data_IF_744964490210
#
_entry.id   IF_744964490210
#
_cell.length_a   1.000
_cell.length_b   1.000
_cell.length_c   1.000
_cell.angle_alpha   90.00
_cell.angle_beta   90.00
_cell.angle_gamma   90.00
#
_symmetry.space_group_name_H-M   'P 1'
#
loop_
_entity.id
_entity.type
_entity.pdbx_description
1 polymer ?
#
# COMPACT_ATOMS: atom_id res chain seq x y z
N UNK A 1 13.61 8.78 22.81
CA UNK A 1 12.82 7.27 22.81
C UNK A 1 13.45 7.17 21.45
N UNK A 2 14.12 5.66 20.87
CA UNK A 2 14.28 5.74 19.68
C UNK A 2 13.03 5.52 18.47
N UNK A 3 12.64 5.75 17.69
CA UNK A 3 11.72 5.82 16.45
C UNK A 3 12.12 4.61 15.80
N UNK A 4 10.63 4.04 15.33
CA UNK A 4 11.09 2.62 14.89
C UNK A 4 11.73 3.20 12.88
N UNK A 5 11.57 4.03 12.42
CA UNK A 5 12.37 4.68 11.36
C UNK A 5 14.27 4.96 11.80
N UNK A 6 14.49 5.03 12.85
CA UNK A 6 16.24 5.39 13.01
C UNK A 6 16.30 3.71 13.37
N UNK A 7 15.27 3.18 13.82
CA UNK A 7 15.61 1.77 14.10
C UNK A 7 15.74 1.14 12.59
N UNK A 8 15.02 1.57 11.84
CA UNK A 8 14.83 0.77 10.21
C UNK A 8 16.21 1.02 9.85
N UNK A 9 16.57 1.96 9.72
CA UNK A 9 17.92 2.85 9.06
C UNK A 9 19.33 2.32 9.70
N UNK A 10 19.46 1.84 11.02
CA UNK A 10 20.48 1.48 11.94
C UNK A 10 21.09 0.13 11.08
N UNK A 11 19.68 -0.54 11.21
CA UNK A 11 19.10 -2.15 10.80
C UNK A 11 19.29 -2.01 9.39
N UNK A 12 19.55 -1.19 8.11
CA UNK A 12 19.52 -1.25 7.14
C UNK A 12 20.92 -0.91 6.30
N UNK A 13 21.72 -0.43 7.53
CA UNK A 13 22.95 0.21 7.17
C UNK A 13 24.02 -1.12 7.66
N UNK A 14 23.50 -1.79 9.05
CA UNK A 14 24.01 -3.56 9.07
C UNK A 14 24.13 -4.50 8.20
N UNK A 15 22.63 -4.17 7.91
CA UNK A 15 22.63 -5.37 6.80
C UNK A 15 23.21 -4.88 5.52
N UNK A 16 23.58 -3.93 4.87
CA UNK A 16 24.19 -3.68 3.74
C UNK A 16 25.58 -2.48 4.11
N UNK A 17 27.02 -3.45 4.99
CA UNK A 17 27.71 -2.78 5.33
C UNK A 17 28.73 -1.64 4.69
N UNK A 18 28.66 -2.26 2.87
CA UNK A 18 29.18 -1.93 2.02
C UNK A 18 28.78 -0.43 1.18
N UNK A 19 27.38 -0.17 1.40
CA UNK A 19 26.49 0.85 1.24
C UNK A 19 26.80 1.71 1.73
N UNK A 20 25.96 2.93 1.02
CA UNK A 20 25.87 4.25 1.97
C UNK A 20 25.06 4.41 1.85
N UNK A 21 24.18 4.61 3.31
CA UNK A 21 22.72 4.20 3.51
C UNK A 21 22.38 5.97 3.90
N UNK A 22 21.83 6.87 3.29
CA UNK A 22 21.74 8.26 3.94
C UNK A 22 19.94 8.46 3.86
N UNK A 23 19.34 9.21 5.34
CA UNK A 23 17.82 9.52 5.22
C UNK A 23 17.83 10.27 4.89
N UNK A 24 16.63 11.03 4.10
CA UNK A 24 16.31 12.40 3.68
C UNK A 24 14.99 12.50 4.26
N UNK A 25 14.18 13.76 4.02
CA UNK A 25 13.04 14.31 4.54
C UNK A 25 12.84 14.23 5.59
N UNK A 26 11.48 13.51 6.12
CA UNK A 26 10.98 14.49 7.55
C UNK A 26 12.24 13.19 9.02
N UNK A 27 12.64 12.22 8.58
CA UNK A 27 13.46 11.67 9.31
C UNK A 27 14.80 12.55 9.78
N UNK A 28 15.32 12.91 8.65
CA UNK A 28 16.46 13.79 8.45
C UNK A 28 16.33 14.98 9.07
N UNK A 29 14.59 15.61 8.95
CA UNK A 29 15.04 16.82 9.53
C UNK A 29 14.15 16.58 11.27
N UNK A 30 13.88 15.79 11.07
CA UNK A 30 13.56 14.83 12.90
C UNK A 30 12.28 15.44 13.15
N UNK A 31 11.11 15.19 12.21
CA UNK A 31 9.61 15.91 12.45
C UNK A 31 9.30 14.84 11.75
N UNK A 32 9.84 13.39 11.66
CA UNK A 32 8.52 12.25 11.42
C UNK A 32 7.63 11.90 12.79
N UNK A 33 6.65 11.79 12.21
CA UNK A 33 5.95 11.45 13.24
C UNK A 33 5.31 9.89 12.73
N UNK A 34 4.45 9.45 13.61
CA UNK A 34 3.62 8.13 13.16
C UNK A 34 3.11 7.25 11.78
N UNK A 35 2.51 9.13 11.14
CA UNK A 35 2.54 8.58 9.60
C UNK A 35 3.72 8.89 8.40
N UNK A 36 4.03 9.12 8.85
CA UNK A 36 5.96 8.94 8.16
C UNK A 36 6.12 7.88 7.54
N UNK A 37 6.95 7.83 6.58
CA UNK A 37 7.66 6.53 5.53
C UNK A 37 8.87 6.92 6.15
N UNK A 38 9.76 6.37 6.07
CA UNK A 38 11.48 6.12 6.01
C UNK A 38 11.67 6.45 4.18
N UNK A 39 12.15 7.93 3.96
CA UNK A 39 12.54 8.44 3.16
C UNK A 39 14.15 7.96 2.97
N UNK A 40 15.15 7.34 2.22
CA UNK A 40 16.59 6.57 2.33
C UNK A 40 17.04 6.96 0.84
N UNK A 41 17.81 6.48 0.70
CA UNK A 41 19.57 6.76 -0.39
C UNK A 41 20.20 5.93 -0.20
N UNK A 42 20.05 4.57 -0.70
CA UNK A 42 21.25 3.55 -0.82
C UNK A 42 21.91 3.68 -2.00
N UNK A 43 23.52 3.41 -2.02
CA UNK A 43 24.42 3.96 -2.87
C UNK A 43 25.33 2.50 -2.87
N UNK A 44 25.50 1.99 -3.71
CA UNK A 44 26.11 0.55 -3.47
C UNK A 44 26.35 0.31 -5.20
N UNK A 45 27.19 -0.91 -5.14
CA UNK A 45 27.68 -1.77 -6.38
C UNK A 45 27.59 -3.61 -5.96
N UNK A 46 26.72 -3.37 -4.68
CA UNK A 46 26.70 -4.56 -4.60
C UNK A 46 25.23 -4.83 -4.52
N UNK A 47 24.73 -6.42 -4.95
CA UNK A 47 23.35 -6.29 -5.04
C UNK A 47 22.71 -6.61 -3.70
N UNK A 48 21.25 -5.93 -3.85
CA UNK A 48 20.84 -5.66 -2.84
C UNK A 48 18.73 -6.33 -2.79
N UNK A 49 18.95 -6.82 -1.93
CA UNK A 49 17.56 -8.17 -1.87
C UNK A 49 17.04 -7.32 -1.02
N UNK A 50 15.62 -6.52 -1.22
CA UNK A 50 14.95 -5.74 -0.29
C UNK A 50 14.09 -6.09 1.14
N UNK A 51 13.60 -7.30 0.90
CA UNK A 51 13.27 -8.30 1.90
C UNK A 51 14.00 -8.53 2.89
N UNK A 52 15.39 -8.84 3.00
CA UNK A 52 16.76 -9.05 3.38
C UNK A 52 16.89 -7.98 4.51
N UNK A 53 17.43 -6.98 3.50
CA UNK A 53 18.12 -5.11 3.92
C UNK A 53 16.92 -4.90 4.72
N UNK A 54 15.58 -5.09 4.66
CA UNK A 54 14.47 -4.39 5.53
C UNK A 54 14.55 -5.65 6.79
N UNK A 55 14.53 -6.84 6.94
CA UNK A 55 14.32 -7.61 7.67
C UNK A 55 12.49 -7.73 7.76
N UNK A 56 11.86 -8.11 6.71
CA UNK A 56 10.89 -8.23 6.50
C UNK A 56 9.98 -8.29 5.25
N UNK A 57 9.18 -8.90 5.25
CA UNK A 57 7.88 -8.87 4.19
C UNK A 57 7.57 -7.98 3.60
N UNK A 58 7.82 -7.90 2.16
CA UNK A 58 6.72 -6.66 1.32
C UNK A 58 5.26 -7.12 0.95
N UNK A 59 4.17 -6.30 1.69
CA UNK A 59 2.75 -6.46 1.52
C UNK A 59 2.59 -5.56 0.05
N UNK A 60 3.21 -4.79 -0.01
CA UNK A 60 2.69 -3.96 -1.37
C UNK A 60 3.66 -3.06 -1.66
N UNK A 61 4.07 -2.40 -3.24
CA UNK A 61 4.84 -1.76 -3.77
C UNK A 61 5.02 -0.78 -5.05
N UNK A 62 5.53 -0.01 -4.79
CA UNK A 62 5.50 0.65 -6.38
C UNK A 62 6.91 0.57 -6.78
N UNK A 63 7.75 0.35 -7.98
CA UNK A 63 8.88 0.27 -8.50
C UNK A 63 9.41 0.72 -9.50
N UNK A 64 9.90 1.60 -9.69
CA UNK A 64 10.84 2.31 -11.12
C UNK A 64 11.88 2.34 -11.37
N UNK A 65 12.38 1.64 -12.24
CA UNK A 65 13.83 1.74 -12.78
C UNK A 65 14.17 3.00 -13.68
N UNK A 66 14.90 3.90 -13.63
CA UNK A 66 15.41 4.81 -14.22
C UNK A 66 16.77 5.42 -14.16
N UNK A 67 17.33 4.28 -15.28
CA UNK A 67 18.88 4.69 -15.48
C UNK A 67 20.03 3.94 -14.36
N UNK A 68 20.37 4.31 -13.87
CA UNK A 68 21.33 4.02 -12.35
C UNK A 68 20.57 4.10 -11.41
N UNK A 69 19.08 4.66 -10.88
CA UNK A 69 18.10 4.82 -9.99
C UNK A 69 17.08 3.81 -10.34
N UNK A 70 17.05 2.93 -9.34
CA UNK A 70 15.81 2.30 -8.76
C UNK A 70 15.02 2.52 -7.46
N UNK A 71 13.72 3.31 -7.61
CA UNK A 71 13.01 4.00 -7.39
C UNK A 71 11.89 3.34 -6.48
N UNK A 72 11.79 2.75 -5.06
CA UNK A 72 11.02 1.93 -4.89
C UNK A 72 10.28 2.57 -2.96
N UNK A 73 9.27 2.43 -3.53
CA UNK A 73 7.88 2.52 -2.60
C UNK A 73 7.45 1.58 -1.61
N UNK A 74 7.52 0.98 -0.67
CA UNK A 74 7.19 -0.24 0.20
C UNK A 74 6.12 -0.14 1.40
N UNK A 75 5.64 -1.21 1.36
CA UNK A 75 4.48 -0.85 2.82
C UNK A 75 4.89 -2.61 3.00
N UNK A 76 5.44 -2.84 4.16
CA UNK A 76 5.99 -3.92 4.67
C UNK A 76 4.37 -4.43 5.29
N UNK A 77 4.11 -5.80 5.70
CA UNK A 77 3.53 -6.80 6.18
C UNK A 77 3.12 -6.11 7.95
N UNK A 78 4.53 -5.55 8.95
CA UNK A 78 4.20 -5.00 10.42
C UNK A 78 3.94 -3.51 10.13
N UNK A 79 3.63 -3.07 8.94
CA UNK A 79 2.97 -1.60 8.67
C UNK A 79 4.03 -0.24 8.29
N UNK A 80 5.57 -1.07 8.19
CA UNK A 80 6.47 -0.03 8.13
C UNK A 80 6.15 0.09 6.59
N UNK A 81 6.31 1.65 6.44
CA UNK A 81 6.78 2.80 4.99
C UNK A 81 8.05 3.19 4.65
N UNK A 82 8.39 2.84 3.65
CA UNK A 82 9.75 3.09 3.39
C UNK A 82 9.79 3.46 1.82
N UNK A 83 10.00 4.38 1.36
CA UNK A 83 10.75 5.31 -0.14
C UNK A 83 12.37 5.35 -0.20
N UNK A 84 12.31 4.27 -0.63
CA UNK A 84 14.08 3.94 -0.89
C UNK A 84 14.36 4.28 -2.54
N UNK A 85 15.56 5.10 -2.90
CA UNK A 85 16.31 5.10 -3.95
C UNK A 85 17.92 4.32 -4.18
N UNK A 86 17.46 3.19 -4.60
CA UNK A 86 18.84 2.68 -4.83
C UNK A 86 19.38 3.15 -6.19
N UNK A 87 20.71 3.65 -5.73
CA UNK A 87 21.88 3.65 -6.87
C UNK A 87 23.03 2.58 -7.10
N UNK A 88 23.63 2.61 -8.73
CA UNK A 88 24.65 1.67 -9.10
C UNK A 88 24.20 0.57 -9.20
N UNK A 89 22.80 -0.23 -8.49
CA UNK A 89 22.36 -1.62 -8.68
C UNK A 89 21.07 -1.43 -8.77
N UNK A 90 20.42 -2.20 -9.71
CA UNK A 90 19.29 -2.65 -9.56
C UNK A 90 18.64 -3.81 -8.50
N UNK A 91 17.53 -2.98 -7.74
CA UNK A 91 17.43 -4.20 -6.42
C UNK A 91 16.65 -4.78 -6.71
N UNK A 92 16.59 -5.98 -6.02
CA UNK A 92 15.68 -7.34 -5.86
C UNK A 92 14.31 -7.35 -5.58
N UNK A 93 13.32 -7.39 -5.70
CA UNK A 93 12.13 -7.19 -5.22
C UNK A 93 11.25 -8.82 -5.10
N UNK A 94 10.14 -9.15 -4.58
CA UNK A 94 9.89 -10.14 -4.69
C UNK A 94 8.46 -9.85 -5.58
N UNK A 95 7.93 -11.34 -6.17
CA UNK A 95 6.58 -10.74 -7.11
C UNK A 95 5.45 -10.44 -6.74
N UNK A 96 5.13 -9.76 -7.13
CA UNK A 96 4.17 -8.76 -7.12
C UNK A 96 2.59 -9.34 -6.54
N UNK A 97 1.98 -9.01 -5.28
CA UNK A 97 0.58 -9.19 -5.36
C UNK A 97 -0.39 -9.25 -6.37
N UNK A 98 -1.00 -9.85 -6.66
CA UNK A 98 -2.62 -9.47 -7.86
C UNK A 98 -3.08 -8.52 -7.87
N UNK A 99 -3.49 -7.46 -6.33
CA UNK A 99 -3.98 -6.96 -5.82
C UNK A 99 -3.34 -5.26 -5.02
N UNK A 100 -1.57 -5.95 -5.73
CA UNK A 100 -0.88 -4.71 -5.09
C UNK A 100 -1.43 -3.48 -5.66
N UNK A 101 -1.97 -2.94 -6.62
CA UNK A 101 -1.77 -1.51 -7.06
C UNK A 101 -2.91 -1.18 -6.11
N UNK A 102 -3.99 -2.01 -5.50
CA UNK A 102 -5.29 -1.41 -4.50
C UNK A 102 -4.43 -1.25 -3.05
N UNK A 103 -3.63 -2.34 -2.56
CA UNK A 103 -3.13 -2.36 -1.29
C UNK A 103 -2.20 -1.22 -0.93
N UNK A 104 -1.42 -1.11 -2.41
CA UNK A 104 -0.31 0.58 -1.97
C UNK A 104 -1.01 1.47 -1.95
N UNK A 105 -2.39 1.90 -2.77
CA UNK A 105 -2.87 3.14 -2.58
C UNK A 105 -3.64 3.42 -1.49
N UNK A 106 -3.91 2.07 -0.82
CA UNK A 106 -4.77 1.78 0.60
C UNK A 106 -4.26 1.95 1.45
N UNK A 107 -3.02 1.90 1.61
CA UNK A 107 -1.45 2.16 2.31
C UNK A 107 -1.58 3.56 2.43
N UNK A 108 -1.13 4.14 1.09
CA UNK A 108 -1.54 5.98 1.05
C UNK A 108 -2.73 6.44 1.46
N UNK A 109 -3.93 6.19 1.20
CA UNK A 109 -4.98 6.38 1.79
C UNK A 109 -5.02 6.41 2.85
N UNK A 110 -4.98 5.90 4.00
CA UNK A 110 -4.77 5.38 5.15
C UNK A 110 -3.82 6.45 6.19
N UNK A 111 -2.37 6.75 5.75
CA UNK A 111 -1.39 7.65 6.08
C UNK A 111 -2.02 9.07 5.62
N UNK A 112 -2.69 9.34 4.54
CA UNK A 112 -3.03 10.41 4.51
C UNK A 112 -4.42 11.30 5.34
N UNK A 113 -5.42 10.54 5.29
CA UNK A 113 -6.72 10.40 6.19
C UNK A 113 -6.03 10.79 8.05
N UNK A 114 -4.62 9.78 8.12
CA UNK A 114 -4.29 9.54 9.57
C UNK A 114 -4.05 11.27 9.82
N UNK A 115 -3.12 11.79 8.50
CA UNK A 115 -2.73 13.40 8.80
C UNK A 115 -3.68 14.60 8.66
N UNK A 116 -5.25 14.04 8.40
CA UNK A 116 -5.99 14.59 8.01
C UNK A 116 -6.17 15.85 6.38
N UNK A 117 -5.49 14.76 5.77
CA UNK A 117 -5.24 15.02 3.92
C UNK A 117 -6.57 14.22 3.32
N UNK A 118 -7.71 14.36 4.01
CA UNK A 118 -8.81 14.07 3.28
C UNK A 118 -9.06 13.60 2.12
N UNK A 119 -9.05 15.00 0.88
CA UNK A 119 -9.24 15.05 -0.37
C UNK A 119 -8.40 13.79 -0.60
N UNK A 120 -6.85 13.66 -0.56
CA UNK A 120 -5.62 12.40 -1.27
C UNK A 120 -6.37 11.12 -0.72
N UNK A 121 -6.83 11.43 0.37
CA UNK A 121 -7.38 9.94 1.12
C UNK A 121 -8.51 9.37 0.75
N UNK A 122 -9.42 9.91 0.29
CA UNK A 122 -10.59 9.82 -0.42
C UNK A 122 -10.66 9.53 -1.66
N UNK A 123 -9.77 10.68 -2.64
CA UNK A 123 -9.31 10.35 -3.94
C UNK A 123 -8.85 8.88 -4.14
N UNK A 124 -7.77 8.27 -3.46
CA UNK A 124 -7.40 7.15 -3.75
C UNK A 124 -8.48 6.10 -2.83
N UNK A 125 -9.28 6.24 -2.11
CA UNK A 125 -10.13 5.14 -1.45
C UNK A 125 -11.17 5.02 -2.59
N UNK A 126 -11.37 6.27 -3.40
CA UNK A 126 -12.64 5.59 -4.61
C UNK A 126 -11.86 4.95 -6.06
N UNK A 127 -10.23 5.50 -5.97
CA UNK A 127 -9.84 4.34 -7.02
C UNK A 127 -10.24 2.73 -6.89
N UNK A 128 -9.97 2.41 -5.15
CA UNK A 128 -10.20 0.98 -5.10
C UNK A 128 -11.85 0.85 -5.34
N UNK A 129 -12.31 1.52 -5.23
CA UNK A 129 -13.55 1.26 -4.59
C UNK A 129 -14.29 1.28 -6.20
N UNK A 130 -13.43 1.91 -7.05
CA UNK A 130 -14.50 2.39 -9.01
C UNK A 130 -13.85 0.76 -9.14
N UNK A 131 -12.59 0.36 -8.73
CA UNK A 131 -12.14 -1.15 -9.46
C UNK A 131 -13.17 -2.03 -8.43
N UNK A 132 -13.52 -2.16 -7.21
CA UNK A 132 -14.13 -3.03 -6.69
C UNK A 132 -15.98 -2.86 -7.59
N UNK A 133 -16.08 -2.06 -7.66
CA UNK A 133 -17.51 -1.61 -9.30
C UNK A 133 -16.98 -2.47 -10.42
N UNK A 134 -15.95 -2.27 -10.56
CA UNK A 134 -15.76 -3.04 -12.03
C UNK A 134 -15.82 -4.79 -11.36
N UNK A 135 -15.48 -5.06 -11.03
CA UNK A 135 -15.50 -6.39 -10.31
C UNK A 135 -16.95 -7.25 -10.04
N UNK A 136 -17.71 -5.87 -9.66
CA UNK A 136 -19.03 -6.51 -9.62
C UNK A 136 -19.72 -6.59 -10.92
N UNK A 137 -19.28 -5.63 -12.29
CA UNK A 137 -19.92 -5.67 -13.37
C UNK A 137 -19.12 -7.17 -14.04
N UNK A 138 -18.21 -7.13 -13.59
CA UNK A 138 -17.87 -8.52 -14.62
C UNK A 138 -18.47 -9.38 -14.13
N UNK A 139 -18.62 -9.58 -12.44
CA UNK A 139 -19.81 -10.61 -11.98
C UNK A 139 -21.04 -11.09 -12.66
N UNK A 140 -21.80 -9.68 -12.89
CA UNK A 140 -22.77 -9.76 -13.24
C UNK A 140 -22.93 -10.46 -14.89
N UNK A 141 -21.84 -9.80 -15.81
CA UNK A 141 -21.56 -10.36 -17.00
C UNK A 141 -21.29 -11.75 -16.97
N UNK A 142 -20.80 -12.04 -16.32
CA UNK A 142 -20.63 -13.63 -15.96
C UNK A 142 -21.80 -14.28 -15.84
N UNK A 143 -23.09 -13.94 -14.99
CA UNK A 143 -24.05 -14.28 -14.44
C UNK A 143 -24.90 -14.36 -15.48
N UNK A 144 -25.11 -13.09 -16.36
CA UNK A 144 -25.82 -13.28 -17.76
C UNK A 144 -25.17 -13.60 -18.75
N UNK A 145 -24.22 -13.84 -18.58
CA UNK A 145 -23.65 -14.53 -20.16
C UNK A 145 -23.25 -13.53 -21.08
N UNK A 146 -23.49 -11.88 -20.57
CA UNK A 146 -23.40 -11.01 -21.61
C UNK A 146 -22.77 -9.74 -20.88
N UNK A 147 -22.26 -9.14 -22.20
CA UNK A 147 -21.50 -7.60 -21.08
C UNK A 147 -22.48 -6.36 -22.08
N UNK A 148 -23.72 -6.54 -21.81
CA UNK A 148 -24.53 -5.57 -22.60
C UNK A 148 -25.02 -4.84 -21.64
N UNK A 149 -25.34 -3.74 -20.87
CA UNK A 149 -25.60 -3.15 -19.80
C UNK A 149 -26.83 -2.62 -19.98
N UNK A 150 -27.82 -2.96 -20.73
CA UNK A 150 -29.50 -2.10 -21.09
C UNK A 150 -29.96 -1.83 -20.26
N UNK A 151 -30.28 -3.02 -19.13
CA UNK A 151 -31.41 -2.86 -18.16
C UNK A 151 -30.49 -2.93 -16.59
N UNK A 152 -31.06 -2.20 -15.56
CA UNK A 152 -30.56 -2.41 -14.17
C UNK A 152 -30.65 -3.93 -13.70
N UNK A 153 -30.29 -4.19 -12.89
CA UNK A 153 -30.21 -5.69 -12.33
C UNK A 153 -30.06 -5.66 -10.81
N UNK A 154 -30.47 -7.05 -10.53
CA UNK A 154 -30.20 -6.86 -8.62
C UNK A 154 -28.85 -6.65 -8.27
N UNK A 155 -27.87 -6.65 -9.19
CA UNK A 155 -26.61 -6.10 -8.54
C UNK A 155 -26.20 -4.74 -8.77
N UNK A 156 -26.83 -3.65 -9.11
CA UNK A 156 -27.10 -2.27 -8.78
C UNK A 156 -27.24 -2.06 -7.82
N UNK A 157 -28.03 -2.70 -6.35
CA UNK A 157 -28.21 -2.47 -5.20
C UNK A 157 -26.66 -2.49 -4.70
N UNK A 158 -25.94 -3.04 -5.01
CA UNK A 158 -24.67 -3.55 -4.62
C UNK A 158 -23.91 -2.29 -4.36
N UNK A 159 -23.83 -1.23 -5.53
CA UNK A 159 -23.36 0.11 -5.49
C UNK A 159 -23.37 1.03 -4.17
N UNK A 160 -24.87 0.45 -3.52
CA UNK A 160 -24.86 1.32 -1.89
C UNK A 160 -23.95 0.69 -0.83
N UNK A 161 -23.82 -0.24 -1.23
CA UNK A 161 -22.50 -1.39 0.08
C UNK A 161 -21.31 -0.53 -0.44
N UNK A 162 -21.09 0.15 -1.76
CA UNK A 162 -19.59 0.33 -1.95
C UNK A 162 -19.82 1.85 -1.75
N UNK A 163 -21.10 2.68 -1.38
CA UNK A 163 -21.04 4.12 -1.23
C UNK A 163 -20.43 3.93 0.31
N UNK A 164 -21.38 3.00 0.83
CA UNK A 164 -21.34 2.98 2.61
C UNK A 164 -19.96 2.87 3.05
N UNK A 165 -19.08 1.93 2.52
CA UNK A 165 -17.44 2.10 2.87
C UNK A 165 -16.86 3.15 3.13
N UNK A 166 -17.20 4.35 2.77
CA UNK A 166 -16.71 5.43 2.89
C UNK A 166 -17.52 6.60 3.83
N UNK A 167 -18.17 5.77 4.84
CA UNK A 167 -18.67 6.57 5.77
C UNK A 167 -18.17 7.57 6.49
N UNK A 168 -18.78 8.50 6.86
CA UNK A 168 -18.47 9.80 7.52
C UNK A 168 -18.34 9.78 9.19
N UNK A 169 -17.38 10.26 9.79
CA UNK A 169 -15.52 11.09 9.08
C UNK A 169 -15.30 10.16 8.74
N UNK A 170 -14.38 10.73 7.62
CA UNK A 170 -13.26 10.19 6.97
C UNK A 170 -12.01 9.69 8.22
N UNK A 171 -11.30 8.65 8.21
CA UNK A 171 -10.60 8.22 9.13
C UNK A 171 -9.41 7.09 8.43
N UNK A 172 -8.26 6.58 9.03
CA UNK A 172 -7.75 5.39 8.71
C UNK A 172 -8.37 4.43 8.19
N UNK A 173 -8.93 3.82 9.33
CA UNK A 173 -10.34 2.80 8.89
C UNK A 173 -11.21 2.60 7.73
N UNK A 174 -11.26 4.12 7.26
CA UNK A 174 -11.79 3.86 5.66
C UNK A 174 -11.19 3.06 4.54
N UNK A 175 -9.97 3.39 4.89
CA UNK A 175 -9.43 2.42 4.08
C UNK A 175 -9.13 1.03 4.14
N UNK A 176 -9.41 0.78 5.84
CA UNK A 176 -9.39 -0.40 5.86
C UNK A 176 -10.81 -1.32 5.23
N UNK A 177 -11.90 -0.65 5.67
CA UNK A 177 -13.07 -0.89 4.79
C UNK A 177 -13.32 -0.87 3.37
N UNK A 178 -12.64 -0.03 2.82
CA UNK A 178 -12.46 0.11 1.20
C UNK A 178 -11.70 -1.22 0.95
N UNK A 179 -10.34 -1.82 1.48
CA UNK A 179 -9.48 -3.03 0.81
C UNK A 179 -10.97 -4.26 1.29
N UNK A 180 -11.57 -4.13 2.45
CA UNK A 180 -12.27 -5.36 2.83
C UNK A 180 -13.61 -5.49 1.73
N UNK A 181 -14.29 -4.28 1.22
CA UNK A 181 -15.27 -4.33 -0.02
C UNK A 181 -14.47 -4.91 -1.13
N UNK A 182 -13.52 -4.43 -1.11
CA UNK A 182 -12.79 -4.62 -2.41
C UNK A 182 -12.45 -6.18 -2.59
N UNK A 183 -11.96 -6.41 -1.26
CA UNK A 183 -11.40 -7.94 -1.17
C UNK A 183 -12.89 -8.96 -1.07
N UNK A 184 -14.49 -8.72 -0.70
CA UNK A 184 -15.57 -9.38 -0.79
C UNK A 184 -15.89 -9.76 -2.50
N UNK A 185 -15.50 -8.16 -3.09
CA UNK A 185 -15.77 -8.70 -4.61
C UNK A 185 -14.85 -9.53 -5.44
N UNK A 186 -13.30 -8.94 -5.09
CA UNK A 186 -13.14 -10.11 -5.97
C UNK A 186 -12.90 -11.60 -5.67
N UNK A 187 -13.12 -11.41 -4.40
CA UNK A 187 -13.37 -12.99 -3.55
C UNK A 187 -14.90 -13.42 -4.61
N UNK A 188 -15.79 -12.72 -4.72
CA UNK A 188 -16.95 -13.53 -5.49
C UNK A 188 -16.34 -13.66 -6.82
N UNK A 189 -16.09 -13.14 -7.08
CA UNK A 189 -15.48 -12.98 -9.13
C UNK A 189 -14.62 -14.45 -8.97
N UNK A 190 -13.26 -14.23 -8.40
CA UNK A 190 -12.39 -15.01 -8.22
C UNK A 190 -11.93 -16.09 -6.72
N UNK A 191 -12.52 -17.20 -6.70
CA UNK A 191 -12.95 -17.73 -5.50
C UNK A 191 -11.53 -18.21 -4.86
N UNK A 192 -10.22 -18.72 -5.23
CA UNK A 192 -9.17 -19.23 -4.70
C UNK A 192 -8.49 -17.65 -4.12
N UNK A 193 -8.88 -16.40 -4.33
CA UNK A 193 -8.23 -15.21 -3.98
C UNK A 193 -8.58 -15.04 -2.63
N UNK A 194 -7.42 -14.02 -1.86
CA UNK A 194 -7.75 -14.74 -0.54
C UNK A 194 -7.05 -13.34 -0.17
N UNK A 195 -8.05 -12.02 0.79
CA UNK A 195 -7.78 -10.80 0.48
C UNK A 195 -6.38 -11.16 1.83
N UNK A 196 -5.70 -9.97 2.17
CA UNK A 196 -4.34 -9.79 3.06
C UNK A 196 -4.31 -8.56 3.91
N UNK A 197 -5.02 -8.43 4.67
CA UNK A 197 -5.38 -6.89 5.27
C UNK A 197 -3.98 -6.79 6.25
N UNK A 198 -3.08 -7.64 6.49
CA UNK A 198 -2.01 -7.61 7.55
C UNK A 198 -1.45 -6.31 7.30
N UNK A 199 -0.56 -5.79 6.50
CA UNK A 199 -0.03 -4.45 6.42
C UNK A 199 -0.94 -3.45 6.76
N UNK A 200 -1.92 -3.46 6.11
CA UNK A 200 -3.26 -2.30 6.16
C UNK A 200 -3.69 -1.91 7.68
N UNK A 201 -3.45 -3.31 8.44
CA UNK A 201 -4.28 -3.36 10.14
C UNK A 201 -2.78 -2.99 10.62
N UNK A 202 -1.36 -3.22 10.43
CA UNK A 202 -0.27 -2.92 10.95
C UNK A 202 0.24 -1.60 10.88
N UNK A 203 -0.22 -1.29 9.80
CA UNK A 203 0.01 0.25 9.55
C UNK A 203 -0.91 1.23 10.15
N UNK A 204 -2.21 1.23 10.64
CA UNK A 204 -3.08 1.87 11.38
C UNK A 204 -2.99 1.74 12.67
N UNK A 205 -2.52 0.43 13.18
CA UNK A 205 -2.25 0.25 14.33
C UNK A 205 -0.70 0.92 14.83
N UNK A 206 -0.04 1.15 14.00
CA UNK A 206 1.51 1.32 14.53
C UNK A 206 1.47 3.24 14.33
N UNK A 207 0.45 3.73 13.38
CA UNK A 207 0.62 5.19 13.76
C UNK A 207 -0.52 6.04 14.04
N UNK A 208 -1.24 5.74 15.08
CA UNK A 208 -2.11 6.02 16.44
C UNK A 208 -1.69 5.62 17.15
N UNK A 209 -1.20 7.05 18.04
CA UNK A 209 -0.37 7.44 19.73
C UNK A 209 -1.08 6.56 20.58
N UNK A 210 -0.20 5.44 21.37
CA UNK A 210 -0.96 5.04 22.49
C UNK A 210 -1.30 5.95 23.72
#
# INVERSE_FOLDING_TARGET
>A
MTTWHETCLADLSRALPEARVEPYGSVAEGAADGWSDLDVIITTESPVEIETALSGELWAFQSTLSGEEHVIRAVLVDGRRIDMTVRGVEATLSDLAADNAVRFDLALAAAKLGRGSDLIGLHLCLGALRDALVLGMEQRDRELGHAHHREATAHDRDALRVLDSLGAPLEPATALRTYETYGAWRRALEPTYVPDPRGLEALIARSIPA
#
